data_IF_640071800053
#
_entry.id   IF_640071800053
#
_cell.length_a   1.000
_cell.length_b   1.000
_cell.length_c   1.000
_cell.angle_alpha   90.00
_cell.angle_beta   90.00
_cell.angle_gamma   90.00
#
_symmetry.space_group_name_H-M   'P 1'
#
loop_
_entity.id
_entity.type
_entity.pdbx_description
1 polymer ?
#
# COMPACT_ATOMS: atom_id res chain seq x y z
N UNK A 1 -25.94 -9.20 -13.22
CA UNK A 1 -24.92 -9.84 -11.90
C UNK A 1 -23.91 -9.09 -11.73
N UNK A 2 -24.35 -8.29 -9.47
CA UNK A 2 -23.36 -7.67 -9.36
C UNK A 2 -22.11 -9.03 -9.22
N UNK A 3 -20.79 -8.61 -9.40
CA UNK A 3 -19.94 -9.30 -8.74
C UNK A 3 -19.68 -8.67 -7.82
N UNK A 4 -19.69 -10.01 -6.53
CA UNK A 4 -19.10 -9.55 -5.40
C UNK A 4 -18.20 -9.42 -5.03
N UNK A 5 -17.94 -7.84 -4.66
CA UNK A 5 -16.60 -7.41 -4.31
C UNK A 5 -15.76 -7.95 -2.89
N UNK A 6 -14.34 -8.57 -3.67
CA UNK A 6 -13.83 -8.84 -3.10
C UNK A 6 -13.10 -8.38 -1.61
N UNK A 7 -13.56 -9.40 -0.44
CA UNK A 7 -13.25 -8.96 0.76
C UNK A 7 -11.74 -8.10 0.58
N UNK A 8 -11.44 -6.75 0.93
CA UNK A 8 -10.42 -5.98 1.54
C UNK A 8 -9.59 -7.25 2.55
N UNK A 9 -7.91 -7.16 2.03
CA UNK A 9 -6.82 -7.49 2.58
C UNK A 9 -5.82 -7.22 2.77
N UNK A 10 -5.25 -6.49 4.13
CA UNK A 10 -4.26 -5.49 4.18
C UNK A 10 -2.96 -6.20 4.51
N UNK A 11 -1.92 -6.28 3.86
CA UNK A 11 -0.68 -6.86 4.09
C UNK A 11 0.19 -5.27 4.45
N UNK A 12 1.73 -5.78 5.67
CA UNK A 12 2.19 -4.99 5.93
C UNK A 12 3.87 -5.34 5.73
N UNK A 13 4.72 -4.80 5.10
CA UNK A 13 6.10 -4.82 4.84
C UNK A 13 7.19 -3.52 5.05
N UNK A 14 8.19 -3.99 6.02
CA UNK A 14 9.37 -3.39 6.39
C UNK A 14 10.52 -3.60 5.98
N UNK A 15 10.77 -2.46 5.24
CA UNK A 15 12.26 -2.32 4.34
C UNK A 15 13.39 -2.62 5.01
N UNK A 16 13.31 -2.52 6.45
CA UNK A 16 14.40 -2.49 7.61
C UNK A 16 15.26 -1.03 7.29
N UNK A 17 15.67 -0.79 5.90
CA UNK A 17 16.93 0.25 6.04
C UNK A 17 16.14 1.67 5.66
N UNK A 18 14.64 1.88 5.92
CA UNK A 18 13.98 3.31 5.03
C UNK A 18 13.00 2.86 6.56
N UNK A 19 12.68 4.40 7.95
CA UNK A 19 11.67 4.24 8.21
C UNK A 19 10.16 4.38 7.80
N UNK A 20 9.75 3.65 7.17
CA UNK A 20 8.75 3.83 6.08
C UNK A 20 8.24 2.16 6.17
N UNK A 21 6.88 2.02 6.17
CA UNK A 21 6.53 0.62 6.16
C UNK A 21 5.63 1.08 4.38
N UNK A 22 5.74 -0.21 3.79
CA UNK A 22 4.99 -0.85 2.54
C UNK A 22 3.43 -1.62 3.24
N UNK A 23 2.60 -1.13 2.46
CA UNK A 23 1.62 -1.33 2.92
C UNK A 23 0.53 -1.96 1.35
N UNK A 24 0.47 -2.79 1.36
CA UNK A 24 -0.45 -3.36 0.36
C UNK A 24 -1.78 -3.80 0.35
N UNK A 25 -2.94 -3.58 -0.48
CA UNK A 25 -4.18 -3.53 0.03
C UNK A 25 -4.86 -4.53 -1.26
N UNK A 26 -5.45 -5.36 -1.02
CA UNK A 26 -6.01 -5.94 -1.96
C UNK A 26 -7.26 -6.24 -1.76
N UNK A 27 -8.85 -5.98 -3.16
CA UNK A 27 -9.91 -6.61 -2.68
C UNK A 27 -10.48 -4.98 -1.88
N UNK A 28 -11.89 -4.67 -1.92
CA UNK A 28 -12.10 -3.73 -1.17
C UNK A 28 -12.75 -2.60 -2.12
N UNK A 29 -12.98 -1.43 -1.36
CA UNK A 29 -13.74 -0.47 -1.54
C UNK A 29 -12.73 0.76 -1.19
N UNK A 30 -13.15 2.06 -0.95
CA UNK A 30 -12.90 3.63 -1.07
C UNK A 30 -13.23 3.53 0.82
N UNK A 31 -14.62 3.00 1.52
CA UNK A 31 -14.56 2.50 2.67
C UNK A 31 -13.41 1.70 3.58
N UNK A 32 -13.05 0.93 2.73
CA UNK A 32 -12.08 0.33 3.44
C UNK A 32 -10.35 0.78 3.23
N UNK A 33 -10.25 1.27 2.75
CA UNK A 33 -9.19 2.49 2.55
C UNK A 33 -9.16 3.44 3.66
N UNK A 34 -10.10 4.32 3.17
CA UNK A 34 -10.44 5.43 4.70
C UNK A 34 -10.25 4.76 5.96
N UNK A 35 -11.44 3.40 6.33
CA UNK A 35 -10.86 2.89 7.78
C UNK A 35 -9.32 2.84 8.01
N UNK A 36 -8.46 2.47 7.29
CA UNK A 36 -7.30 2.12 7.45
C UNK A 36 -6.06 3.40 7.70
N UNK A 37 -6.27 4.16 6.72
CA UNK A 37 -5.53 5.17 5.99
C UNK A 37 -6.13 6.50 6.48
N UNK A 38 -5.28 7.68 6.28
CA UNK A 38 -5.26 8.69 6.49
C UNK A 38 -3.89 9.35 5.08
N UNK A 39 -4.63 10.47 4.63
CA UNK A 39 -3.41 11.13 4.32
C UNK A 39 -1.85 11.36 4.63
N UNK A 40 -1.30 11.63 3.71
CA UNK A 40 0.54 11.83 4.47
C UNK A 40 0.22 12.65 5.45
N UNK A 41 -0.44 13.51 5.27
CA UNK A 41 -0.27 15.01 6.39
C UNK A 41 -1.56 14.74 6.93
N UNK A 42 -1.95 13.41 7.49
CA UNK A 42 -2.76 13.23 8.68
C UNK A 42 -4.16 12.97 8.41
N UNK A 43 -4.61 13.83 7.31
CA UNK A 43 -6.35 14.22 6.79
C UNK A 43 -7.15 12.88 6.37
N UNK A 44 -8.70 13.43 6.53
CA UNK A 44 -9.58 11.90 5.87
C UNK A 44 -9.13 12.07 4.33
N UNK A 45 -8.76 10.67 4.04
CA UNK A 45 -8.71 10.11 2.28
C UNK A 45 -9.99 10.34 1.83
N UNK A 46 -10.00 11.51 0.78
CA UNK A 46 -11.40 11.37 0.28
C UNK A 46 -11.73 10.73 -1.42
N UNK A 47 -12.94 10.46 -2.07
CA UNK A 47 -12.98 9.21 -2.61
C UNK A 47 -12.06 9.49 -4.10
N UNK A 48 -12.34 10.95 -4.71
CA UNK A 48 -11.56 11.17 -5.70
C UNK A 48 -10.04 11.07 -5.29
N UNK A 49 -9.53 10.97 -4.01
CA UNK A 49 -8.18 10.87 -4.09
C UNK A 49 -7.80 9.37 -4.75
N UNK A 50 -8.06 8.69 -4.22
CA UNK A 50 -8.07 6.75 -4.40
C UNK A 50 -9.42 6.48 -5.91
N UNK A 51 -9.46 6.87 -6.35
CA UNK A 51 -11.19 7.09 -7.61
C UNK A 51 -9.48 6.12 -8.61
N UNK A 52 -9.56 4.46 -8.52
CA UNK A 52 -8.86 4.15 -9.73
C UNK A 52 -9.14 3.04 -10.60
N UNK A 53 -9.22 2.83 -11.64
CA UNK A 53 -9.64 1.25 -12.10
C UNK A 53 -8.67 -0.16 -12.17
N UNK A 54 -7.73 -0.03 -11.73
CA UNK A 54 -6.94 -0.57 -11.89
C UNK A 54 -5.59 -1.10 -10.93
N UNK A 55 -5.24 -0.02 -10.06
CA UNK A 55 -4.31 0.11 -9.29
C UNK A 55 -4.41 1.59 -8.64
N UNK A 56 -3.77 1.65 -7.61
CA UNK A 56 -3.46 2.90 -6.89
C UNK A 56 -1.84 3.04 -5.87
N UNK A 57 -0.86 3.81 -5.92
CA UNK A 57 0.27 4.34 -5.33
C UNK A 57 0.09 5.34 -4.84
N UNK A 58 -0.22 5.60 -3.42
CA UNK A 58 -0.06 6.88 -2.60
C UNK A 58 0.45 6.75 -1.04
N UNK A 59 1.32 8.26 -0.93
CA UNK A 59 1.67 8.26 0.45
C UNK A 59 0.80 8.05 1.63
N UNK A 60 0.81 8.01 2.12
CA UNK A 60 -0.40 7.25 3.67
C UNK A 60 0.03 7.86 5.18
N UNK A 61 -0.69 7.73 6.08
CA UNK A 61 -0.30 7.33 7.34
C UNK A 61 -1.38 6.25 7.62
N UNK A 62 -0.64 5.33 8.80
CA UNK A 62 -1.27 4.14 9.14
C UNK A 62 -2.37 4.49 10.44
N UNK A 63 -3.52 4.44 9.95
CA UNK A 63 -4.29 5.19 10.95
C UNK A 63 -4.20 4.59 12.52
N UNK A 64 -3.89 3.12 12.21
CA UNK A 64 -3.87 2.26 13.69
C UNK A 64 -2.54 2.95 14.40
N UNK A 65 -1.49 3.47 13.88
CA UNK A 65 -0.31 3.16 14.86
C UNK A 65 0.53 4.64 14.34
N UNK A 66 -0.24 5.01 13.53
CA UNK A 66 0.34 6.90 13.10
C UNK A 66 1.38 6.69 12.67
N UNK A 67 1.98 5.25 11.68
CA UNK A 67 2.83 5.23 10.82
C UNK A 67 2.71 5.84 9.84
N UNK A 68 3.81 6.07 9.12
CA UNK A 68 4.14 7.00 7.49
C UNK A 68 4.52 5.83 6.32
N UNK A 69 4.26 5.76 5.12
CA UNK A 69 4.90 5.06 4.70
C UNK A 69 4.07 4.93 3.39
N UNK A 70 3.76 4.15 2.44
CA UNK A 70 3.66 3.97 1.26
C UNK A 70 1.75 2.87 1.24
N UNK A 71 1.33 3.27 0.78
CA UNK A 71 -0.39 2.21 0.54
C UNK A 71 0.15 2.00 -0.81
N UNK A 72 -0.37 0.86 -1.94
CA UNK A 72 -0.30 0.24 -2.95
C UNK A 72 -1.64 -1.11 -2.67
N UNK A 73 -2.82 -0.71 -3.78
CA UNK A 73 -4.07 -0.87 -3.49
C UNK A 73 -4.20 -1.38 -4.97
N UNK A 74 -4.79 -2.81 -4.38
CA UNK A 74 -4.88 -3.53 -5.84
C UNK A 74 -6.46 -4.03 -5.75
N UNK A 75 -7.92 -3.32 -6.24
CA UNK A 75 -9.02 -4.00 -6.05
C UNK A 75 -9.22 -5.70 -6.45
N UNK A 76 -8.63 -5.92 -7.52
CA UNK A 76 -8.53 -6.90 -7.88
C UNK A 76 -7.14 -8.02 -8.19
N UNK A 77 -6.26 -8.28 -7.18
CA UNK A 77 -4.83 -8.59 -7.11
C UNK A 77 -4.48 -9.46 -8.52
N UNK A 78 -5.42 -10.34 -8.89
CA UNK A 78 -5.39 -11.64 -10.05
C UNK A 78 -5.02 -10.41 -11.39
N UNK A 79 -5.68 -9.65 -11.12
CA UNK A 79 -5.20 -8.53 -12.72
C UNK A 79 -3.76 -7.76 -12.37
N UNK A 80 -2.99 -7.67 -11.97
CA UNK A 80 -1.63 -7.38 -11.44
C UNK A 80 -0.64 -7.91 -12.08
N UNK A 81 -0.82 -8.02 -13.20
CA UNK A 81 0.42 -8.31 -13.91
C UNK A 81 1.75 -7.68 -13.85
N UNK A 82 2.91 -8.35 -14.96
CA UNK A 82 3.96 -7.36 -14.49
C UNK A 82 4.07 -5.92 -14.90
N UNK A 83 3.63 -5.49 -15.80
CA UNK A 83 3.53 -4.65 -16.50
C UNK A 83 2.82 -3.40 -15.13
N UNK A 84 1.70 -3.67 -14.75
CA UNK A 84 0.85 -3.09 -13.41
C UNK A 84 1.77 -3.39 -11.98
N UNK A 85 2.59 -3.89 -11.64
CA UNK A 85 3.29 -4.53 -10.67
C UNK A 85 4.52 -3.56 -10.90
N UNK A 86 5.08 -3.66 -12.42
CA UNK A 86 6.42 -2.44 -12.12
C UNK A 86 5.71 -1.44 -12.15
N UNK A 87 4.52 -0.49 -12.74
CA UNK A 87 3.79 0.87 -12.95
C UNK A 87 3.79 0.97 -11.39
N UNK A 88 2.69 0.11 -10.24
CA UNK A 88 3.16 0.67 -8.89
C UNK A 88 4.15 0.66 -7.94
N UNK A 89 5.19 -0.27 -8.55
CA UNK A 89 6.21 -0.25 -7.62
C UNK A 89 7.25 0.64 -7.89
N UNK A 90 6.95 1.21 -8.86
CA UNK A 90 7.82 2.32 -9.81
C UNK A 90 7.67 3.66 -8.74
N UNK A 91 5.97 3.62 -9.41
CA UNK A 91 5.29 5.49 -7.63
C UNK A 91 5.82 4.79 -6.50
N UNK A 92 5.77 3.58 -6.19
CA UNK A 92 5.85 3.51 -4.27
C UNK A 92 7.75 3.99 -4.41
N UNK A 93 8.26 3.37 -5.39
CA UNK A 93 9.77 3.96 -4.91
C UNK A 93 9.92 5.75 -4.82
N UNK A 94 9.75 6.32 -6.39
CA UNK A 94 9.48 7.72 -5.91
C UNK A 94 8.94 7.74 -5.26
N UNK A 95 7.76 7.67 -4.47
CA UNK A 95 6.96 8.63 -3.47
C UNK A 95 7.94 8.24 -2.09
N UNK A 96 8.48 6.93 -1.79
CA UNK A 96 9.27 6.99 -0.77
C UNK A 96 10.50 7.52 -0.80
N UNK A 97 11.14 8.18 -2.02
CA UNK A 97 12.18 8.79 -1.97
C UNK A 97 11.46 10.24 -2.15
N UNK A 98 10.74 10.76 -2.17
CA UNK A 98 10.11 12.21 -2.04
C UNK A 98 9.83 12.27 -0.54
N UNK A 99 9.54 11.23 0.28
CA UNK A 99 8.88 11.54 1.48
C UNK A 99 10.31 11.71 2.29
N UNK A 100 11.42 11.00 2.03
CA UNK A 100 12.58 11.29 2.93
C UNK A 100 13.60 12.25 2.44
N UNK A 101 13.60 12.97 1.29
CA UNK A 101 14.00 13.75 0.95
C UNK A 101 15.16 13.32 -0.06
N UNK A 102 15.00 12.29 -0.71
CA UNK A 102 15.59 11.28 -1.46
C UNK A 102 16.14 11.92 -2.61
N UNK A 103 16.68 12.10 -3.38
CA UNK A 103 17.20 12.84 -4.89
C UNK A 103 17.47 10.74 -6.15
N UNK A 104 16.61 10.92 -6.79
CA UNK A 104 16.88 10.05 -8.10
C UNK A 104 17.72 10.68 -8.95
N UNK A 105 18.73 10.26 -8.95
CA UNK A 105 20.40 10.73 -9.80
C UNK A 105 20.67 9.27 -10.48
N UNK A 106 20.59 9.66 -11.97
CA UNK A 106 20.68 8.94 -13.08
C UNK A 106 22.63 8.62 -12.61
N UNK A 107 23.02 8.53 -11.94
CA UNK A 107 24.54 8.12 -11.82
C UNK A 107 24.47 7.64 -10.57
N UNK A 108 23.41 7.16 -9.63
CA UNK A 108 23.22 6.31 -8.57
C UNK A 108 21.91 6.16 -8.78
N UNK A 109 21.94 4.85 -9.64
CA UNK A 109 20.56 4.19 -9.87
C UNK A 109 20.28 3.09 -8.92
N UNK A 110 21.32 2.28 -8.39
CA UNK A 110 21.20 1.19 -7.43
C UNK A 110 20.17 1.33 -6.87
N UNK A 111 19.82 2.44 -5.75
CA UNK A 111 19.32 2.68 -4.85
C UNK A 111 17.87 2.62 -5.29
N UNK A 112 17.46 3.11 -6.48
CA UNK A 112 16.07 3.58 -7.03
C UNK A 112 16.16 2.11 -7.50
N UNK A 113 16.70 1.12 -7.93
CA UNK A 113 16.42 -0.14 -8.61
C UNK A 113 15.91 -1.44 -7.75
N UNK A 114 16.51 -1.34 -6.44
CA UNK A 114 16.91 -2.23 -5.42
C UNK A 114 15.43 -2.29 -4.67
N UNK A 115 14.93 -0.88 -4.46
CA UNK A 115 13.89 -0.65 -4.04
C UNK A 115 12.33 -0.79 -4.64
N UNK A 116 12.80 -0.02 -6.04
CA UNK A 116 11.62 -0.82 -7.51
C UNK A 116 11.56 -2.23 -7.25
N UNK A 117 12.57 -2.92 -7.10
CA UNK A 117 12.73 -4.48 -7.08
C UNK A 117 12.06 -5.16 -5.79
N UNK A 118 12.09 -4.91 -4.81
CA UNK A 118 11.93 -4.73 -3.09
C UNK A 118 9.93 -4.83 -3.04
N UNK A 119 9.40 -3.75 -3.73
CA UNK A 119 7.99 -3.50 -3.68
C UNK A 119 7.48 -4.42 -4.62
N UNK A 120 8.00 -4.74 -5.68
CA UNK A 120 7.68 -5.85 -6.87
C UNK A 120 7.54 -7.22 -6.15
N UNK A 121 8.75 -7.62 -5.25
CA UNK A 121 8.69 -8.63 -4.80
C UNK A 121 7.51 -9.11 -3.54
N UNK A 122 7.36 -7.83 -3.04
CA UNK A 122 6.16 -7.69 -1.78
C UNK A 122 5.20 -7.84 -2.64
N UNK A 123 4.83 -7.05 -3.75
CA UNK A 123 3.70 -7.32 -4.01
C UNK A 123 3.46 -8.69 -4.96
N UNK A 124 4.32 -9.32 -4.67
CA UNK A 124 3.81 -10.67 -6.11
C UNK A 124 4.20 -11.65 -4.57
N UNK A 125 4.91 -11.59 -3.94
CA UNK A 125 4.45 -12.78 -2.48
C UNK A 125 2.74 -12.63 -1.85
N UNK A 126 2.28 -11.45 -2.02
CA UNK A 126 1.13 -11.00 -1.64
C UNK A 126 -0.32 -12.01 -2.62
N UNK A 127 0.45 -11.83 -3.73
CA UNK A 127 -0.53 -12.40 -5.26
C UNK A 127 -0.31 -13.86 -4.98
N UNK A 128 1.26 -14.51 -4.57
CA UNK A 128 1.03 -15.63 -4.67
C UNK A 128 1.06 -16.69 -3.69
N UNK A 129 0.11 -15.87 -2.44
CA UNK A 129 -0.51 -16.23 -1.09
C UNK A 129 0.84 -16.47 -0.67
N UNK A 130 2.36 -15.93 -0.25
CA UNK A 130 3.33 -16.41 0.13
C UNK A 130 3.51 -15.71 1.46
N UNK A 131 2.97 -14.61 1.99
CA UNK A 131 2.65 -14.09 3.44
C UNK A 131 0.97 -13.79 3.66
N UNK A 132 1.22 -13.21 5.04
CA UNK A 132 -0.28 -13.45 5.88
C UNK A 132 -0.92 -12.16 5.57
N UNK A 133 -1.92 -12.05 5.76
CA UNK A 133 -2.76 -10.46 5.70
C UNK A 133 -2.16 -10.35 7.18
N UNK A 134 -2.63 -8.83 7.57
CA UNK A 134 -2.94 -8.33 8.85
C UNK A 134 -3.68 -8.92 9.81
N UNK A 135 -3.87 -9.38 10.81
CA UNK A 135 -5.11 -9.53 11.49
C UNK A 135 -5.44 -8.13 12.76
N UNK A 136 -5.84 -7.62 11.95
CA UNK A 136 -6.53 -6.03 12.69
C UNK A 136 -7.25 -6.88 14.17
N UNK A 137 -6.52 -6.14 14.98
CA UNK A 137 -7.81 -5.97 16.48
C UNK A 137 -8.92 -5.60 15.97
N UNK A 138 -10.61 -6.41 16.35
CA UNK A 138 -11.60 -5.87 16.33
C UNK A 138 -11.16 -5.23 17.86
N UNK A 139 -11.57 -3.55 17.70
CA UNK A 139 -11.75 -3.42 18.85
C UNK A 139 -12.90 -3.98 19.82
N UNK A 140 -12.30 -4.85 20.76
CA UNK A 140 -13.54 -5.34 21.50
C UNK A 140 -14.26 -4.33 22.26
N UNK A 141 -15.78 -4.17 21.75
CA UNK A 141 -16.25 -3.18 22.38
C UNK A 141 -16.55 -3.47 23.83
N UNK A 142 -15.85 -2.68 24.70
CA UNK A 142 -15.49 -2.40 25.90
C UNK A 142 -16.38 -2.19 26.58
N UNK A 143 -17.96 -1.66 26.09
CA UNK A 143 -18.79 -1.03 26.64
C UNK A 143 -19.66 -1.97 27.28
N UNK A 144 -18.94 -2.94 28.14
CA UNK A 144 -19.79 -4.42 28.66
C UNK A 144 -19.94 -4.27 30.04
N UNK A 145 -19.67 -3.26 31.12
CA UNK A 145 -19.30 -3.28 31.99
C UNK A 145 -20.36 -2.31 32.91
#
# INVERSE_FOLDING_TARGET
MSSKKRQAKLYQFDPMIYPRFLWVVTGGDYIDIKKWFLTYDGEEIEESDVSNLGGLTISVTFRQTQSLGILIWFPDIRLAKANWITHESTHGTLELFEQLGLRVDYRNQESVAYLAGWFAECIEFVKTGKVNALKLEKKTDESNN
#
